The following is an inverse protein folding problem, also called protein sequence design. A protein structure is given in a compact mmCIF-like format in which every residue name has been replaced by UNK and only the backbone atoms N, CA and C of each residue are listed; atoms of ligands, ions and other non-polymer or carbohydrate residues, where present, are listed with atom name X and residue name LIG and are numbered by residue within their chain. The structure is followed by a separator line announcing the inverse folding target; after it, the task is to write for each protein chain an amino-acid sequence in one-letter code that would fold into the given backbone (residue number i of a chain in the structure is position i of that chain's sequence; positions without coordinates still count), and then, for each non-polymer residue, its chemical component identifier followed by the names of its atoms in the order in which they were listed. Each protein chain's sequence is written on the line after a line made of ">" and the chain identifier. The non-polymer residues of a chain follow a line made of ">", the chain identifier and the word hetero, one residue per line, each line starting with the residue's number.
data_IF_546005285169
#
_entry.id   IF_546005285169
#
_cell.length_a   1.000
_cell.length_b   1.000
_cell.length_c   1.000
_cell.angle_alpha   90.00
_cell.angle_beta   90.00
_cell.angle_gamma   90.00
#
_symmetry.space_group_name_H-M   'P 1'
#
loop_
_entity.id
_entity.type
_entity.pdbx_description
1 polymer ?
#
# COMPACT_ATOMS: atom_id res chain seq x y z
N UNK A 1 12.58 21.45 -10.53
CA UNK A 1 11.46 21.14 -9.52
C UNK A 1 10.49 20.05 -9.27
N UNK A 2 11.52 19.14 -8.48
CA UNK A 2 10.70 18.15 -8.06
C UNK A 2 9.32 18.23 -7.89
N UNK A 3 8.49 18.62 -8.13
CA UNK A 3 7.08 18.22 -7.48
C UNK A 3 6.66 17.13 -7.73
N UNK A 4 7.32 16.07 -6.96
CA UNK A 4 6.51 14.83 -6.71
C UNK A 4 5.54 15.48 -5.53
N UNK A 5 4.37 15.60 -6.82
CA UNK A 5 3.03 15.83 -5.93
C UNK A 5 2.89 15.38 -4.35
N UNK A 6 2.78 16.30 -3.66
CA UNK A 6 2.67 15.56 -1.88
C UNK A 6 1.12 14.65 -2.27
N UNK A 7 1.43 13.66 -1.18
CA UNK A 7 0.24 12.67 -1.75
C UNK A 7 -1.06 12.73 -0.87
N UNK A 8 -1.76 12.93 -1.86
CA UNK A 8 -3.67 13.48 -1.89
C UNK A 8 -3.94 12.44 -1.70
N UNK A 9 -4.06 10.91 -2.11
CA UNK A 9 -4.60 9.83 -1.88
C UNK A 9 -3.51 8.76 -1.22
N UNK A 10 -4.14 8.02 0.14
CA UNK A 10 -4.05 6.56 0.51
C UNK A 10 -4.76 5.49 0.06
N UNK A 11 -4.17 4.56 -0.61
CA UNK A 11 -4.69 3.37 -0.78
C UNK A 11 -4.85 2.42 0.42
N UNK A 12 -5.43 2.67 1.09
CA UNK A 12 -5.08 1.08 2.07
C UNK A 12 -5.74 -0.45 1.03
N UNK A 13 -5.19 -1.58 1.40
CA UNK A 13 -5.61 -3.01 0.75
C UNK A 13 -4.97 -3.80 1.37
N UNK A 14 -4.52 -5.04 0.65
CA UNK A 14 -3.79 -6.40 1.35
C UNK A 14 -3.10 -6.87 0.65
N UNK A 15 -1.68 -7.03 1.45
CA UNK A 15 -0.37 -7.87 0.91
C UNK A 15 -0.92 -9.26 0.31
N UNK A 16 -0.99 -9.27 -0.84
CA UNK A 16 -1.21 -10.51 -1.29
C UNK A 16 -0.26 -11.75 -1.45
N UNK A 17 0.88 -11.14 -0.68
CA UNK A 17 1.73 -12.34 -0.44
C UNK A 17 1.79 -12.86 0.80
N UNK A 18 1.03 -12.27 1.64
CA UNK A 18 0.33 -12.33 3.04
C UNK A 18 -1.21 -12.79 3.01
N UNK A 19 -1.57 -13.08 2.10
CA UNK A 19 -3.06 -13.74 2.32
C UNK A 19 -2.92 -15.21 2.43
N UNK A 20 -3.13 -15.77 3.57
CA UNK A 20 -3.67 -17.20 3.60
C UNK A 20 -4.31 -18.35 3.02
N UNK A 21 -3.97 -19.22 2.59
CA UNK A 21 -4.68 -19.70 1.81
C UNK A 21 -3.99 -20.31 0.35
N UNK A 22 -4.49 -20.65 -0.94
CA UNK A 22 -4.49 -21.21 -1.74
C UNK A 22 -3.95 -20.39 -3.04
N UNK A 23 -3.80 -18.75 -2.52
CA UNK A 23 -4.30 -17.66 -3.55
C UNK A 23 -2.63 -17.38 -4.20
N UNK A 24 -3.11 -17.38 -5.43
CA UNK A 24 -1.61 -17.14 -6.01
C UNK A 24 -1.35 -15.36 -6.18
N UNK A 25 -0.52 -14.49 -5.80
CA UNK A 25 -0.20 -13.38 -5.32
C UNK A 25 0.24 -11.95 -6.40
N UNK A 26 0.35 -12.93 -7.57
CA UNK A 26 1.00 -12.55 -8.66
C UNK A 26 0.33 -11.37 -9.76
N UNK A 27 -0.96 -12.28 -9.81
CA UNK A 27 -2.18 -11.49 -10.35
C UNK A 27 -2.11 -10.02 -9.75
N UNK A 28 -2.92 -10.39 -8.26
CA UNK A 28 -3.11 -9.20 -7.68
C UNK A 28 -2.29 -7.83 -7.01
N UNK A 29 -0.97 -8.34 -7.15
CA UNK A 29 0.51 -7.43 -7.34
C UNK A 29 0.74 -6.66 -8.27
N UNK A 30 0.45 -7.35 -9.63
CA UNK A 30 0.03 -6.64 -11.00
C UNK A 30 -0.70 -5.94 -11.25
N UNK A 31 -1.66 -6.17 -10.60
CA UNK A 31 -3.01 -5.40 -10.15
C UNK A 31 -3.20 -4.10 -9.86
N UNK A 32 -2.33 -4.38 -8.92
CA UNK A 32 -1.92 -2.75 -8.11
C UNK A 32 -1.33 -2.24 -8.58
N UNK A 33 0.18 -2.06 -8.51
CA UNK A 33 0.81 -1.61 -9.29
C UNK A 33 1.04 -1.01 -10.76
N UNK A 34 -0.37 -1.47 -11.43
CA UNK A 34 -1.05 -0.92 -12.51
C UNK A 34 -1.79 -0.58 -12.27
N UNK A 35 -2.52 -0.32 -11.35
CA UNK A 35 -3.65 0.48 -10.32
C UNK A 35 -2.89 1.82 -10.11
N UNK A 36 -1.47 1.90 -9.17
CA UNK A 36 -0.63 2.58 -9.06
C UNK A 36 0.02 4.07 -10.15
N UNK A 37 0.65 3.21 -11.05
CA UNK A 37 0.41 3.95 -12.28
C UNK A 37 -0.45 4.61 -13.05
N UNK A 38 -1.67 4.75 -12.58
CA UNK A 38 -2.75 5.27 -13.21
C UNK A 38 -2.81 6.50 -12.59
N UNK A 39 -2.83 6.39 -11.17
CA UNK A 39 -2.23 7.93 -10.15
C UNK A 39 -1.64 8.72 -10.95
N UNK A 40 -0.17 7.97 -10.81
CA UNK A 40 1.18 8.74 -11.69
C UNK A 40 0.47 9.33 -12.98
N UNK A 41 -0.22 8.50 -13.60
CA UNK A 41 0.07 9.15 -15.16
C UNK A 41 -1.58 10.61 -14.84
N UNK A 42 -2.33 10.80 -14.08
CA UNK A 42 -3.11 11.35 -13.41
C UNK A 42 -2.09 13.14 -12.72
N UNK A 43 -0.86 12.91 -12.47
CA UNK A 43 -0.66 13.82 -11.71
C UNK A 43 -1.01 13.77 -10.17
N UNK A 44 -1.40 12.76 -9.61
CA UNK A 44 -1.65 12.33 -8.26
C UNK A 44 -0.97 12.01 -7.61
N UNK A 45 -0.23 12.05 -6.45
CA UNK A 45 0.28 11.73 -5.51
C UNK A 45 -0.46 10.50 -4.76
N UNK A 46 -0.02 9.47 -4.51
CA UNK A 46 -0.08 8.06 -4.03
C UNK A 46 0.47 7.64 -2.56
N UNK A 47 -0.12 7.14 -1.71
CA UNK A 47 0.86 6.34 -0.88
C UNK A 47 -0.43 4.89 -0.89
N UNK A 48 0.97 4.35 -0.36
CA UNK A 48 0.32 2.66 0.00
C UNK A 48 0.46 2.32 1.33
N UNK A 49 -0.28 1.96 2.01
CA UNK A 49 -0.37 0.85 2.78
C UNK A 49 -1.10 -0.56 2.70
N UNK A 50 -0.17 -1.61 2.49
CA UNK A 50 -0.83 -3.20 2.45
C UNK A 50 -0.83 -3.71 3.43
N UNK A 51 -1.64 -4.49 4.30
CA UNK A 51 -2.05 -5.14 5.57
C UNK A 51 -1.80 -6.75 5.04
N UNK A 52 -1.02 -7.51 5.99
CA UNK A 52 -1.48 -9.11 6.03
C UNK A 52 -1.98 -9.58 6.61
N UNK A 53 -2.97 -10.56 6.14
CA UNK A 53 -3.80 -11.39 7.21
C UNK A 53 -3.32 -12.18 7.71
N UNK A 54 -1.78 -12.91 7.96
CA UNK A 54 -1.11 -13.26 8.77
C UNK A 54 -0.97 -13.43 10.10
N UNK A 55 -1.82 -12.28 10.74
CA UNK A 55 -1.43 -12.05 11.67
C UNK A 55 -0.20 -11.03 12.24
N UNK A 56 0.19 -11.15 11.28
CA UNK A 56 1.53 -10.08 11.11
C UNK A 56 1.49 -8.72 11.79
N UNK A 57 0.31 -8.00 11.77
CA UNK A 57 0.61 -6.43 11.47
C UNK A 57 -0.50 -6.09 12.85
N UNK A 58 -0.05 -5.12 13.65
CA UNK A 58 -1.06 -4.25 14.01
C UNK A 58 -2.16 -3.24 13.29
N UNK A 59 -2.46 -3.73 12.41
CA UNK A 59 -3.62 -3.08 11.47
C UNK A 59 -4.09 -1.50 11.78
N UNK A 60 -4.05 -1.42 12.98
CA UNK A 60 -3.86 -0.17 13.48
C UNK A 60 -3.12 1.26 13.70
N UNK A 61 -2.28 0.45 14.11
CA UNK A 61 -0.58 1.23 14.41
C UNK A 61 -0.39 1.45 12.88
N UNK A 62 -0.60 0.74 12.02
CA UNK A 62 0.07 0.82 10.47
C UNK A 62 -0.93 1.43 9.73
N UNK A 63 -2.21 1.72 9.82
CA UNK A 63 -3.23 2.81 9.46
C UNK A 63 -3.00 4.38 9.94
N UNK A 64 -3.01 4.26 10.97
CA UNK A 64 -2.34 5.43 11.94
C UNK A 64 -1.05 5.66 11.78
N UNK A 65 -0.12 5.56 11.13
CA UNK A 65 1.13 5.99 10.60
C UNK A 65 1.49 6.13 9.31
N UNK A 66 0.28 5.61 8.65
CA UNK A 66 0.58 6.02 6.67
C UNK A 66 -0.55 7.31 6.83
N UNK A 67 -1.86 7.71 7.70
CA UNK A 67 -2.96 8.82 7.77
C UNK A 67 -1.73 9.93 7.60
N UNK A 68 -0.37 9.43 8.82
CA UNK A 68 0.40 10.55 9.32
C UNK A 68 1.76 10.66 8.42
N UNK A 69 1.59 10.26 7.53
CA UNK A 69 2.79 10.40 6.46
C UNK A 69 4.27 9.73 6.69
N UNK A 70 4.12 9.32 7.88
CA UNK A 70 5.02 8.18 8.71
C UNK A 70 5.31 6.77 8.09
N UNK A 71 6.42 6.13 7.65
CA UNK A 71 6.45 4.66 7.51
C UNK A 71 6.30 3.76 8.17
N UNK A 72 5.27 3.31 8.34
CA UNK A 72 4.80 2.38 9.26
C UNK A 72 6.33 0.99 9.43
N UNK A 73 6.50 0.70 10.64
CA UNK A 73 7.52 -0.09 10.91
C UNK A 73 7.21 -1.34 10.73
N UNK A 74 7.13 -2.05 9.28
CA UNK A 74 6.99 -3.41 9.31
C UNK A 74 8.38 -3.71 9.53
N UNK A 75 8.31 -4.48 10.97
CA UNK A 75 9.78 -5.06 10.90
C UNK A 75 10.03 -6.36 10.52
N UNK A 76 11.41 -6.29 10.11
CA UNK A 76 12.01 -7.43 9.17
C UNK A 76 11.91 -8.82 9.95
#
# INVERSE_FOLDING_TARGET
>A
MDTTAEPRVLVIGLDPYRVPGPCDPEPVATAIEAGLAKFAEHGVGVETCLIGLDGSDDVQAVVENARSGQPGSSAR
#
